data_IF_211005481802
#
_entry.id   IF_211005481802
#
_cell.length_a   1.000
_cell.length_b   1.000
_cell.length_c   1.000
_cell.angle_alpha   90.00
_cell.angle_beta   90.00
_cell.angle_gamma   90.00
#
_symmetry.space_group_name_H-M   'P 1'
#
loop_
_entity.id
_entity.type
_entity.pdbx_description
1 polymer ?
#
# COMPACT_ATOMS: atom_id res chain seq x y z
N UNK A 1 1.08 39.65 -26.77
CA UNK A 1 2.26 38.49 -26.77
C UNK A 1 2.70 38.72 -25.22
N UNK A 2 3.27 39.32 -24.41
CA UNK A 2 4.12 39.32 -23.52
C UNK A 2 2.79 38.71 -22.15
N UNK A 3 2.06 38.67 -22.28
CA UNK A 3 0.63 37.58 -21.15
C UNK A 3 -0.02 36.72 -21.52
N UNK A 4 0.66 35.92 -22.50
CA UNK A 4 0.66 34.53 -22.87
C UNK A 4 1.69 33.95 -22.56
N UNK A 5 2.96 34.54 -22.02
CA UNK A 5 4.10 33.67 -21.81
C UNK A 5 4.29 33.52 -20.66
N UNK A 6 3.55 34.74 -20.11
CA UNK A 6 3.40 34.02 -18.16
C UNK A 6 2.30 33.36 -17.65
N UNK A 7 1.83 33.13 -18.90
CA UNK A 7 0.52 31.65 -18.51
C UNK A 7 1.57 30.46 -18.49
N UNK A 8 2.31 30.42 -19.62
CA UNK A 8 3.29 29.32 -20.08
C UNK A 8 3.78 29.16 -18.65
N UNK A 9 4.87 29.91 -18.11
CA UNK A 9 5.61 29.51 -16.83
C UNK A 9 4.46 29.54 -15.87
N UNK A 10 3.33 29.78 -16.23
CA UNK A 10 2.06 29.27 -14.36
C UNK A 10 2.45 27.84 -15.13
N UNK A 11 2.02 27.37 -15.97
CA UNK A 11 1.82 26.05 -16.08
C UNK A 11 3.32 25.07 -16.32
N UNK A 12 3.99 25.72 -16.66
CA UNK A 12 5.27 24.64 -16.02
C UNK A 12 5.88 24.48 -14.80
N UNK A 13 5.22 25.15 -13.69
CA UNK A 13 5.15 24.93 -12.27
C UNK A 13 4.72 23.86 -11.96
N UNK A 14 3.65 23.58 -12.70
CA UNK A 14 3.18 22.19 -12.51
C UNK A 14 4.02 20.59 -13.46
N UNK A 15 5.25 21.08 -13.28
CA UNK A 15 6.70 20.08 -13.31
C UNK A 15 6.17 19.00 -12.55
N UNK A 16 4.95 18.05 -12.66
CA UNK A 16 4.69 16.87 -11.66
C UNK A 16 5.99 16.14 -11.39
N UNK A 17 6.58 16.95 -10.05
CA UNK A 17 7.41 16.33 -9.29
C UNK A 17 7.32 14.73 -9.33
N UNK A 18 8.21 13.61 -10.05
CA UNK A 18 7.96 12.40 -10.12
C UNK A 18 8.34 11.88 -8.57
N UNK A 19 7.28 10.82 -8.20
CA UNK A 19 7.17 10.61 -6.51
C UNK A 19 8.58 9.21 -6.88
N UNK A 20 9.42 9.52 -5.97
CA UNK A 20 10.55 8.53 -5.57
C UNK A 20 10.05 6.85 -5.58
N UNK A 21 10.51 6.21 -5.95
CA UNK A 21 10.21 4.95 -6.09
C UNK A 21 10.73 4.01 -4.96
N UNK A 22 9.66 3.65 -4.22
CA UNK A 22 9.43 3.14 -2.97
C UNK A 22 9.03 2.13 -2.46
N UNK A 23 9.43 0.95 -3.80
CA UNK A 23 8.53 -0.33 -3.81
C UNK A 23 8.96 -1.30 -2.55
N UNK A 24 10.40 -0.64 -2.69
CA UNK A 24 11.22 -1.86 -1.44
C UNK A 24 10.62 -1.46 0.22
N UNK A 25 9.73 -0.51 0.18
CA UNK A 25 8.92 -0.38 1.32
C UNK A 25 7.74 -1.13 1.32
N UNK A 26 6.82 -1.69 0.69
CA UNK A 26 5.64 -2.77 0.40
C UNK A 26 6.63 -4.08 0.57
N UNK A 27 7.86 -4.39 0.53
CA UNK A 27 8.69 -5.71 0.96
C UNK A 27 8.61 -5.83 2.16
N UNK A 28 8.79 -4.74 2.91
CA UNK A 28 8.84 -5.30 4.70
C UNK A 28 10.07 -5.41 5.04
N UNK A 29 10.91 -5.27 4.36
CA UNK A 29 12.06 -5.95 4.52
C UNK A 29 12.04 -7.97 5.15
N UNK A 30 11.22 -8.39 3.63
CA UNK A 30 10.75 -9.59 3.34
C UNK A 30 9.83 -10.51 4.39
N UNK A 31 9.48 -9.31 4.79
CA UNK A 31 8.42 -10.00 6.66
C UNK A 31 7.12 -9.80 6.19
N UNK A 32 6.25 -10.58 7.04
CA UNK A 32 5.12 -10.57 6.43
C UNK A 32 4.49 -9.51 7.88
N UNK A 33 3.65 -8.75 6.59
CA UNK A 33 2.37 -7.72 7.96
C UNK A 33 1.58 -9.07 8.43
N UNK A 34 1.32 -8.48 9.63
CA UNK A 34 0.38 -9.15 10.76
C UNK A 34 -0.59 -8.38 11.43
N UNK A 35 -1.87 -9.01 11.17
CA UNK A 35 -3.07 -8.60 11.53
C UNK A 35 -3.88 -9.35 12.34
N UNK A 36 -5.16 -9.26 12.03
CA UNK A 36 -6.66 -9.79 12.00
C UNK A 36 -7.70 -9.52 11.58
N UNK A 37 -8.45 -10.57 11.45
CA UNK A 37 -9.31 -11.13 10.41
C UNK A 37 -10.67 -10.85 11.05
N UNK A 38 -12.02 -10.50 10.60
CA UNK A 38 -13.14 -10.76 11.12
C UNK A 38 -12.97 -10.59 12.43
N UNK A 39 -14.60 -10.95 12.95
CA UNK A 39 -15.23 -10.17 14.39
C UNK A 39 -14.37 -11.50 15.69
N UNK A 40 -13.74 -12.38 15.24
CA UNK A 40 -13.10 -12.94 16.24
C UNK A 40 -12.15 -12.82 16.78
N UNK A 41 -11.30 -12.08 15.69
CA UNK A 41 -9.88 -11.54 15.54
C UNK A 41 -8.86 -12.81 15.37
N UNK A 42 -8.98 -13.85 13.89
CA UNK A 42 -8.31 -14.78 13.82
C UNK A 42 -7.19 -13.62 13.19
N UNK A 43 -6.09 -14.91 13.30
CA UNK A 43 -4.48 -14.26 12.98
C UNK A 43 -4.34 -14.53 11.35
N UNK A 44 -4.44 -13.49 10.77
CA UNK A 44 -3.80 -12.99 9.31
C UNK A 44 -2.06 -12.60 9.53
N UNK A 45 -1.54 -13.28 8.52
CA UNK A 45 -0.28 -13.18 7.85
C UNK A 45 -0.58 -12.27 5.77
N UNK A 46 0.08 -11.51 5.79
CA UNK A 46 0.63 -11.23 4.49
C UNK A 46 1.64 -10.93 3.93
N UNK A 47 2.41 -11.32 3.25
CA UNK A 47 3.60 -11.31 2.50
C UNK A 47 3.95 -10.51 1.08
N UNK A 48 4.23 -9.86 0.87
CA UNK A 48 4.45 -9.01 -0.11
C UNK A 48 5.46 -9.49 0.15
N UNK A 49 5.87 -10.40 -1.70
CA UNK A 49 6.85 -10.76 -2.29
C UNK A 49 7.66 -10.02 -3.24
N UNK A 50 6.84 -9.32 -4.20
CA UNK A 50 7.58 -8.47 -5.07
C UNK A 50 6.72 -7.45 -5.04
N UNK A 51 6.98 -6.37 -5.89
CA UNK A 51 6.81 -5.06 -5.52
C UNK A 51 7.30 -3.76 -6.87
N UNK A 52 6.68 -3.74 -7.72
CA UNK A 52 6.87 -2.97 -8.78
C UNK A 52 6.03 -1.77 -8.83
N UNK A 53 6.62 -0.03 -9.25
CA UNK A 53 5.85 0.78 -9.36
C UNK A 53 5.81 1.09 -10.97
N UNK A 54 4.57 1.74 -11.15
CA UNK A 54 3.62 1.68 -12.69
C UNK A 54 4.74 2.42 -13.46
N UNK A 55 5.31 2.24 -14.51
CA UNK A 55 5.97 3.28 -15.15
C UNK A 55 5.15 4.73 -15.68
N UNK A 56 4.22 4.42 -16.27
CA UNK A 56 2.77 5.64 -16.24
C UNK A 56 2.34 5.92 -15.20
N UNK A 57 2.15 5.61 -14.19
CA UNK A 57 1.99 6.21 -12.68
C UNK A 57 2.40 6.35 -11.84
N UNK A 58 3.42 7.36 -10.95
CA UNK A 58 4.18 6.62 -10.07
C UNK A 58 3.71 6.79 -9.27
N UNK A 59 2.37 6.79 -8.99
CA UNK A 59 1.81 6.74 -7.50
C UNK A 59 0.66 5.40 -7.38
N UNK A 60 1.33 4.04 -8.34
CA UNK A 60 0.56 3.16 -7.82
C UNK A 60 1.53 2.11 -7.95
N UNK A 61 1.43 0.86 -7.47
CA UNK A 61 2.71 -0.60 -7.57
C UNK A 61 1.46 -1.76 -7.74
N UNK A 62 2.15 -2.50 -8.81
CA UNK A 62 1.93 -3.73 -8.37
C UNK A 62 2.53 -4.92 -8.27
N UNK A 63 1.68 -5.52 -7.18
CA UNK A 63 2.55 -6.53 -5.83
C UNK A 63 1.75 -8.04 -6.04
N UNK A 64 2.75 -8.58 -5.59
CA UNK A 64 2.07 -9.86 -5.56
C UNK A 64 2.74 -10.61 -4.12
N UNK A 65 2.64 -11.72 -3.79
CA UNK A 65 2.42 -12.13 -2.35
C UNK A 65 1.56 -13.62 -2.09
N UNK A 66 1.42 -14.02 -0.73
CA UNK A 66 0.52 -14.62 -0.03
C UNK A 66 -0.02 -14.19 0.88
N UNK A 67 -1.61 -14.86 1.41
CA UNK A 67 -1.84 -14.60 2.83
C UNK A 67 -1.99 -16.04 3.16
N UNK A 68 -2.14 -15.49 4.75
CA UNK A 68 -2.39 -17.11 5.84
C UNK A 68 -3.24 -16.88 6.60
N UNK A 69 -4.09 -17.39 6.55
CA UNK A 69 -5.30 -17.56 7.56
C UNK A 69 -5.64 -18.96 7.90
N UNK A 70 -5.42 -18.71 9.64
CA UNK A 70 -4.98 -20.23 10.35
C UNK A 70 -3.85 -21.01 9.53
N UNK A 71 -4.29 -21.86 8.48
CA UNK A 71 -3.66 -22.72 7.72
C UNK A 71 -3.50 -22.39 6.56
N UNK A 72 -4.42 -21.75 5.65
CA UNK A 72 -4.27 -22.04 4.42
C UNK A 72 -4.00 -20.95 4.22
N UNK A 73 -3.09 -21.19 2.95
CA UNK A 73 -2.21 -20.47 2.52
C UNK A 73 -2.96 -20.37 0.86
N UNK A 74 -2.53 -18.78 0.27
CA UNK A 74 -3.24 -18.31 -0.57
C UNK A 74 -2.46 -17.23 -1.10
N UNK A 75 -1.72 -17.20 -2.56
CA UNK A 75 -1.60 -16.66 -3.84
C UNK A 75 -2.12 -15.10 -3.84
N UNK A 76 -1.35 -14.45 -3.52
CA UNK A 76 -2.28 -12.80 -4.17
C UNK A 76 -1.56 -11.91 -4.91
N UNK A 77 -2.21 -11.29 -5.67
CA UNK A 77 -1.74 -9.99 -6.34
C UNK A 77 -2.42 -9.07 -6.25
N UNK A 78 -2.16 -7.40 -7.13
CA UNK A 78 -3.04 -6.32 -6.70
C UNK A 78 -2.10 -5.61 -6.71
N UNK A 79 -2.89 -4.25 -6.23
CA UNK A 79 -2.24 -2.90 -6.68
C UNK A 79 -2.34 -2.34 -5.37
N UNK A 80 -1.27 -1.37 -4.92
CA UNK A 80 -1.46 0.27 -3.86
C UNK A 80 -1.31 1.49 -4.83
N UNK A 81 -2.25 2.16 -4.41
CA UNK A 81 -2.61 3.80 -5.30
C UNK A 81 -2.41 4.33 -3.96
N UNK A 82 -1.25 5.15 -3.80
CA UNK A 82 -1.11 6.34 -3.07
C UNK A 82 -2.11 7.69 -3.75
N UNK A 83 -2.42 8.17 -2.33
CA UNK A 83 -3.63 9.40 -2.48
C UNK A 83 -3.62 10.73 -2.12
N UNK A 84 -2.67 10.30 -0.96
CA UNK A 84 -2.22 11.51 -0.27
C UNK A 84 -0.88 11.77 0.13
N UNK A 85 0.14 12.46 0.14
CA UNK A 85 1.13 12.63 0.65
C UNK A 85 1.13 13.81 2.14
N UNK A 86 1.15 13.89 2.90
CA UNK A 86 1.83 14.60 4.06
C UNK A 86 3.34 14.51 4.78
N UNK A 87 3.98 15.73 4.07
CA UNK A 87 5.27 15.89 4.62
C UNK A 87 4.87 16.56 6.34
N UNK A 88 5.74 16.31 7.12
CA UNK A 88 5.98 16.74 8.54
C UNK A 88 7.93 16.64 8.79
N UNK A 89 7.75 17.88 9.41
CA UNK A 89 9.52 17.94 9.77
C UNK A 89 10.17 16.79 10.03
N UNK A 90 9.55 16.42 11.06
CA UNK A 90 10.43 15.23 11.50
C UNK A 90 9.65 13.79 11.55
N UNK A 91 8.40 13.73 10.94
CA UNK A 91 7.14 12.59 11.21
C UNK A 91 6.33 12.50 9.45
N UNK A 92 6.79 11.89 7.92
CA UNK A 92 6.00 12.32 7.11
C UNK A 92 4.89 11.01 7.43
N UNK A 93 4.14 11.27 6.22
CA UNK A 93 2.53 10.19 6.22
C UNK A 93 2.79 10.30 4.53
N UNK A 94 2.68 8.97 4.33
CA UNK A 94 1.66 8.68 2.77
C UNK A 94 0.06 7.82 3.56
N UNK A 95 -0.53 8.27 2.44
CA UNK A 95 -2.29 7.36 2.90
C UNK A 95 -1.87 6.80 1.32
N UNK A 96 -2.97 5.74 1.01
CA UNK A 96 -3.49 5.40 0.19
C UNK A 96 -4.08 4.15 -0.08
N UNK A 97 -5.09 3.54 -0.97
CA UNK A 97 -5.72 2.54 -1.20
C UNK A 97 -5.02 1.59 -1.43
N UNK A 98 -5.76 -0.10 -1.51
CA UNK A 98 -5.11 -0.58 -1.81
C UNK A 98 -6.47 -1.81 -1.93
N UNK A 99 -5.85 -2.82 -2.84
CA UNK A 99 -6.70 -4.40 -3.62
C UNK A 99 -5.99 -4.88 -3.71
N UNK A 100 -5.76 -6.44 -3.41
CA UNK A 100 -5.44 -7.15 -3.43
C UNK A 100 -6.29 -8.65 -3.60
N UNK A 101 -6.26 -9.63 -4.82
CA UNK A 101 -6.93 -10.59 -5.17
C UNK A 101 -6.60 -11.97 -4.90
N UNK A 102 -7.19 -12.70 -3.76
CA UNK A 102 -6.15 -14.46 -3.90
C UNK A 102 -6.07 -14.84 -4.92
N UNK A 103 -5.86 -15.98 -5.79
CA UNK A 103 -6.07 -17.17 -6.17
C UNK A 103 -7.22 -17.40 -6.41
N UNK A 104 -8.01 -17.71 -6.89
CA UNK A 104 -9.70 -18.58 -6.87
C UNK A 104 -9.16 -19.86 -6.77
N UNK A 105 -9.30 -20.48 -5.48
CA UNK A 105 -9.25 -21.72 -5.75
C UNK A 105 -10.96 -22.12 -4.51
N UNK A 106 -11.96 -21.32 -4.61
CA UNK A 106 -13.10 -21.79 -4.03
C UNK A 106 -13.52 -20.83 -3.16
N UNK A 107 -14.05 -21.24 -1.97
CA UNK A 107 -15.27 -20.56 -1.36
C UNK A 107 -14.54 -19.66 0.02
N UNK A 108 -13.15 -20.22 -0.20
CA UNK A 108 -12.09 -19.78 0.71
C UNK A 108 -10.93 -18.60 0.06
N UNK A 109 -11.25 -18.56 -0.82
CA UNK A 109 -10.56 -17.21 -1.64
C UNK A 109 -11.27 -16.08 -1.98
N UNK A 110 -10.44 -14.73 -1.55
CA UNK A 110 -11.55 -13.29 -1.66
C UNK A 110 -10.62 -12.11 -2.39
N UNK A 111 -10.96 -11.24 -2.41
CA UNK A 111 -10.35 -9.46 -2.28
C UNK A 111 -9.96 -8.99 -0.66
N UNK A 112 -8.71 -8.76 -0.76
CA UNK A 112 -8.50 -7.28 0.30
C UNK A 112 -8.99 -6.10 -0.13
N UNK A 113 -9.48 -5.15 0.22
CA UNK A 113 -9.51 -3.93 0.00
C UNK A 113 -9.93 -3.08 1.26
N UNK A 114 -9.16 -1.64 1.07
CA UNK A 114 -8.73 -0.99 1.68
C UNK A 114 -8.40 0.47 1.63
N UNK A 115 -7.94 0.74 2.83
CA UNK A 115 -6.77 1.99 3.11
C UNK A 115 -5.63 1.33 3.82
N UNK A 116 -4.09 2.20 3.04
CA UNK A 116 -3.17 1.88 3.62
C UNK A 116 -3.23 3.41 4.46
N UNK A 117 -1.86 3.12 5.71
CA UNK A 117 -1.40 4.11 5.88
C UNK A 117 0.44 3.65 5.85
N UNK A 118 0.83 4.74 5.57
CA UNK A 118 2.41 4.54 5.60
C UNK A 118 2.77 5.84 6.45
N UNK A 119 3.99 5.57 7.77
CA UNK A 119 4.39 6.72 8.56
C UNK A 119 5.86 6.54 8.45
N UNK A 120 6.89 7.66 7.98
CA UNK A 120 8.14 7.14 8.38
C UNK A 120 8.76 8.79 9.14
N UNK A 121 9.81 8.33 10.31
CA UNK A 121 10.82 9.26 10.29
C UNK A 121 11.73 9.16 9.46
N UNK A 122 12.08 10.55 8.36
CA UNK A 122 13.15 10.85 7.90
C UNK A 122 14.10 11.73 8.57
N UNK A 123 15.35 11.06 8.94
CA UNK A 123 16.38 11.76 9.71
C UNK A 123 17.18 12.60 8.23
N UNK A 124 17.19 14.16 8.60
CA UNK A 124 17.65 15.07 7.55
C UNK A 124 19.40 14.93 7.30
N UNK A 125 19.98 14.76 8.45
CA UNK A 125 21.09 14.27 8.63
C UNK A 125 22.01 13.23 7.70
N UNK A 126 21.18 12.03 8.18
CA UNK A 126 21.68 10.67 7.67
C UNK A 126 21.08 10.83 6.19
N UNK A 127 20.31 11.47 5.99
CA UNK A 127 19.06 11.14 4.92
C UNK A 127 18.56 9.65 4.69
N UNK A 128 18.43 9.14 5.66
CA UNK A 128 17.71 7.61 6.14
C UNK A 128 16.48 8.27 6.98
N UNK A 129 15.54 6.57 6.80
CA UNK A 129 14.43 6.25 7.52
C UNK A 129 15.04 5.70 8.67
N UNK A 130 14.24 6.14 9.56
CA UNK A 130 15.28 5.79 10.95
C UNK A 130 14.03 4.64 12.15
N UNK A 131 12.40 5.19 11.56
CA UNK A 131 11.42 4.36 11.97
C UNK A 131 10.33 4.14 10.87
N UNK A 132 9.44 3.42 10.62
CA UNK A 132 8.73 2.76 9.72
C UNK A 132 7.26 1.93 10.35
N UNK A 133 6.18 2.61 10.22
CA UNK A 133 5.32 2.01 10.37
C UNK A 133 4.40 2.40 9.57
N UNK A 134 4.06 0.81 8.73
CA UNK A 134 2.88 0.54 7.62
C UNK A 134 1.45 0.07 8.62
N UNK A 135 0.52 0.52 7.77
CA UNK A 135 -1.03 0.18 8.82
C UNK A 135 -1.79 -0.60 7.40
N UNK A 136 -2.41 -1.33 7.26
CA UNK A 136 -3.59 -1.62 5.90
C UNK A 136 -4.75 -1.92 7.02
N UNK A 137 -6.03 -1.30 6.91
CA UNK A 137 -7.37 -1.42 7.55
C UNK A 137 -8.17 -1.30 6.39
N UNK A 138 -8.81 -2.56 6.43
CA UNK A 138 -9.86 -2.61 5.36
C UNK A 138 -10.94 -3.67 6.00
N UNK A 139 -11.22 -4.93 4.22
CA UNK A 139 -11.73 -5.84 4.67
C UNK A 139 -11.36 -6.77 3.34
N UNK A 140 -11.62 -7.95 3.94
CA UNK A 140 -11.57 -9.00 3.13
C UNK A 140 -12.96 -9.67 2.79
N UNK A 141 -13.53 -10.50 1.27
CA UNK A 141 -14.44 -10.24 0.90
C UNK A 141 -14.25 -11.10 -0.10
N UNK A 142 -15.05 -12.67 0.32
CA UNK A 142 -15.05 -13.91 -0.68
C UNK A 142 -15.74 -13.70 -2.07
N UNK A 143 -15.15 -14.45 -3.07
CA UNK A 143 -15.23 -14.38 -4.69
C UNK A 143 -17.43 -14.55 -4.90
N UNK A 144 -17.47 -14.72 -4.29
CA UNK A 144 -19.06 -15.32 -4.20
C UNK A 144 -19.72 -14.64 -3.11
N UNK A 145 -19.57 -13.51 -2.84
CA UNK A 145 -19.78 -12.39 -1.91
C UNK A 145 -20.48 -12.63 -0.67
N UNK A 146 -20.63 -14.20 0.13
CA UNK A 146 -21.19 -14.59 0.77
C UNK A 146 -19.91 -14.36 2.06
N UNK A 147 -18.95 -14.13 2.67
CA UNK A 147 -18.22 -13.61 3.64
C UNK A 147 -17.58 -12.15 3.48
N UNK A 148 -17.59 -11.85 4.42
CA UNK A 148 -17.04 -10.24 4.45
C UNK A 148 -16.19 -9.56 5.88
N UNK A 149 -15.28 -9.67 6.27
CA UNK A 149 -14.43 -10.07 7.53
C UNK A 149 -13.46 -8.85 7.40
N UNK A 150 -13.77 -7.64 7.98
CA UNK A 150 -12.70 -5.90 8.34
C UNK A 150 -11.33 -7.27 8.82
N UNK A 151 -10.35 -6.20 8.29
CA UNK A 151 -9.40 -6.74 8.63
C UNK A 151 -8.25 -5.47 8.82
N UNK A 152 -7.22 -6.18 9.83
CA UNK A 152 -6.15 -4.94 9.91
C UNK A 152 -4.81 -5.51 9.69
N UNK A 153 -3.92 -5.10 9.35
CA UNK A 153 -2.55 -5.62 9.07
C UNK A 153 -1.20 -4.53 9.65
N UNK A 154 -0.25 -4.95 10.12
CA UNK A 154 0.94 -3.98 10.55
C UNK A 154 1.63 -4.97 10.39
N UNK A 155 3.05 -3.61 9.98
CA UNK A 155 4.59 -4.19 9.82
C UNK A 155 5.18 -4.54 11.26
N UNK A 156 4.79 -4.79 12.56
CA UNK A 156 5.36 -4.62 13.52
C UNK A 156 4.17 -5.72 14.54
#
# INVERSE_FOLDING_TARGET
MKKLLLLLILISNFALAQMPNISNVWLNNSKPYTGTIGNSKEGIKLKINTSEQNKKNDQEYFVSGYSLVDKTYSKLEGNLTITKYKDGKKKSTVYGEYEFAEENKGKHSGIFKGKFIYTFNWNKTTEKIEAQYIEFIGNWKSYDETLDFKTRLKNQ
#
